data_IF_989889369875
#
_entry.id   IF_989889369875
#
_cell.length_a   1.000
_cell.length_b   1.000
_cell.length_c   1.000
_cell.angle_alpha   90.00
_cell.angle_beta   90.00
_cell.angle_gamma   90.00
#
_symmetry.space_group_name_H-M   'P 1'
#
loop_
_entity.id
_entity.type
_entity.pdbx_description
1 polymer ?
#
# COMPACT_ATOMS: atom_id res chain seq x y z
N UNK A 1 16.68 5.64 -4.99
CA UNK A 1 16.94 4.85 -5.43
C UNK A 1 15.89 3.98 -6.15
N UNK A 2 16.12 3.15 -7.41
CA UNK A 2 14.61 2.71 -8.04
C UNK A 2 14.16 2.20 -6.90
N UNK A 3 13.14 1.66 -6.61
CA UNK A 3 12.18 0.71 -5.89
C UNK A 3 12.83 -0.44 -6.82
N UNK A 4 13.24 -1.55 -6.22
CA UNK A 4 13.14 -2.79 -6.32
C UNK A 4 12.12 -3.51 -6.12
N UNK A 5 11.36 -3.77 -7.33
CA UNK A 5 9.89 -4.79 -7.15
C UNK A 5 10.49 -5.92 -7.48
N UNK A 6 9.97 -6.67 -6.49
CA UNK A 6 9.66 -8.15 -7.15
C UNK A 6 9.42 -8.69 -8.53
N UNK A 7 10.00 -10.00 -8.43
CA UNK A 7 9.53 -10.01 -10.25
C UNK A 7 7.65 -10.55 -10.18
N UNK A 8 7.19 -11.29 -8.90
CA UNK A 8 6.31 -11.66 -8.41
C UNK A 8 5.93 -10.47 -7.20
N UNK A 9 5.67 -9.42 -7.61
CA UNK A 9 4.86 -8.28 -6.92
C UNK A 9 4.12 -8.57 -6.70
N UNK A 10 2.81 -8.87 -5.07
CA UNK A 10 1.47 -8.60 -5.03
C UNK A 10 0.81 -7.70 -6.02
N UNK A 11 1.08 -6.55 -6.43
CA UNK A 11 0.44 -5.59 -7.15
C UNK A 11 0.78 -6.39 -8.86
N UNK A 12 1.09 -7.16 -9.38
CA UNK A 12 1.32 -7.48 -10.39
C UNK A 12 0.92 -8.30 -10.55
N UNK A 13 0.17 -9.57 -9.48
CA UNK A 13 -0.23 -10.64 -9.04
C UNK A 13 -1.64 -11.43 -10.28
N UNK A 14 -2.56 -10.53 -10.32
CA UNK A 14 -3.54 -10.48 -11.47
C UNK A 14 -3.17 -10.88 -12.90
N UNK A 15 -1.94 -10.30 -13.11
CA UNK A 15 -1.00 -10.46 -14.13
C UNK A 15 -0.53 -11.48 -14.44
N UNK A 16 0.81 -12.03 -13.72
CA UNK A 16 1.60 -13.47 -13.60
C UNK A 16 0.61 -14.55 -13.21
N UNK A 17 -0.56 -14.57 -12.16
CA UNK A 17 -1.50 -15.40 -12.19
C UNK A 17 -2.18 -16.24 -13.33
N UNK A 18 -2.29 -15.18 -13.97
CA UNK A 18 -2.69 -15.54 -15.36
C UNK A 18 -2.20 -15.81 -16.80
N UNK A 19 -0.93 -15.40 -16.29
CA UNK A 19 0.09 -15.35 -17.46
C UNK A 19 1.47 -14.76 -16.86
N UNK A 20 1.64 -16.30 -16.35
CA UNK A 20 3.05 -16.75 -15.59
C UNK A 20 4.06 -16.47 -16.32
N UNK A 21 4.30 -16.36 -17.89
CA UNK A 21 5.34 -15.71 -18.66
C UNK A 21 5.60 -14.69 -18.53
N UNK A 22 4.51 -13.02 -18.14
CA UNK A 22 4.84 -11.89 -18.27
C UNK A 22 5.58 -11.68 -17.13
N UNK A 23 6.15 -12.20 -16.47
CA UNK A 23 6.46 -11.48 -15.31
C UNK A 23 8.24 -11.81 -15.95
N UNK A 24 8.60 -12.67 -16.48
CA UNK A 24 9.86 -12.84 -17.11
C UNK A 24 10.12 -11.65 -18.82
N UNK A 25 9.09 -11.48 -19.08
CA UNK A 25 8.81 -10.94 -20.18
C UNK A 25 9.12 -9.02 -19.65
N UNK A 26 8.09 -8.86 -19.13
CA UNK A 26 8.35 -6.99 -18.31
C UNK A 26 10.04 -7.13 -17.49
N UNK A 27 10.68 -7.57 -17.76
CA UNK A 27 12.07 -7.34 -17.34
C UNK A 27 12.90 -6.92 -18.54
N UNK A 28 12.33 -7.07 -19.43
CA UNK A 28 12.93 -6.81 -20.73
C UNK A 28 12.78 -5.92 -21.31
N UNK A 29 11.51 -5.16 -20.33
CA UNK A 29 10.81 -3.58 -20.31
C UNK A 29 11.29 -2.10 -19.25
N UNK A 30 11.76 -1.64 -20.05
CA UNK A 30 12.30 -0.24 -18.94
C UNK A 30 10.87 -0.43 -18.00
N UNK A 31 11.08 -0.04 -17.22
CA UNK A 31 9.78 0.79 -15.78
C UNK A 31 9.89 2.05 -16.04
N UNK A 32 9.38 2.34 -16.75
CA UNK A 32 8.75 4.12 -16.79
C UNK A 32 7.91 4.08 -16.21
N UNK A 33 7.90 5.12 -15.40
CA UNK A 33 6.98 6.16 -14.39
C UNK A 33 6.06 6.72 -15.03
N UNK A 34 4.94 6.62 -14.78
CA UNK A 34 3.96 7.61 -15.57
C UNK A 34 3.70 8.85 -14.26
N UNK A 35 3.02 10.05 -15.05
CA UNK A 35 2.44 10.93 -13.88
C UNK A 35 1.35 10.42 -12.90
N UNK A 36 0.10 9.69 -12.92
CA UNK A 36 -0.13 8.44 -12.25
C UNK A 36 0.10 7.75 -11.20
N UNK A 37 1.01 7.20 -11.40
CA UNK A 37 2.01 6.43 -10.62
C UNK A 37 3.03 6.84 -9.59
N UNK A 38 3.26 8.57 -10.57
CA UNK A 38 4.10 9.60 -9.36
C UNK A 38 2.93 10.11 -8.22
N UNK A 39 1.70 10.77 -8.85
CA UNK A 39 0.74 11.35 -7.99
C UNK A 39 0.35 9.91 -6.76
N UNK A 40 -0.20 9.02 -7.59
CA UNK A 40 -0.18 7.54 -6.21
C UNK A 40 0.90 7.66 -5.29
N UNK A 41 1.99 8.08 -5.84
CA UNK A 41 3.11 7.97 -4.85
C UNK A 41 3.47 8.94 -3.69
N UNK A 42 2.84 9.90 -4.04
CA UNK A 42 2.71 11.17 -4.00
C UNK A 42 1.45 11.13 -2.49
N UNK A 43 0.28 10.51 -3.00
CA UNK A 43 -0.80 10.12 -2.19
C UNK A 43 -0.80 9.38 -0.94
N UNK A 44 0.36 8.06 -1.19
CA UNK A 44 0.70 7.01 -0.72
C UNK A 44 1.80 7.98 0.95
N UNK A 45 2.50 8.74 0.12
CA UNK A 45 3.51 9.44 1.01
C UNK A 45 2.66 10.21 2.10
N UNK A 46 1.46 11.04 1.83
CA UNK A 46 1.26 11.92 2.64
C UNK A 46 0.13 11.27 3.37
N UNK A 47 -0.75 9.87 3.10
CA UNK A 47 -1.41 8.96 4.21
C UNK A 47 -0.71 8.11 4.95
N UNK A 48 1.09 7.77 4.61
CA UNK A 48 2.00 7.16 5.60
C UNK A 48 2.06 8.26 6.79
N UNK A 49 2.56 9.50 6.28
CA UNK A 49 1.98 10.48 6.98
C UNK A 49 1.46 10.62 8.03
N UNK A 50 0.31 11.00 7.77
CA UNK A 50 -1.00 10.99 8.44
C UNK A 50 -1.01 9.80 9.80
N UNK A 51 -1.21 8.95 9.66
CA UNK A 51 -1.70 7.41 9.87
C UNK A 51 -0.33 7.77 11.13
N UNK A 52 1.29 7.85 10.63
CA UNK A 52 2.36 8.10 11.30
C UNK A 52 1.99 9.16 12.80
N UNK A 53 1.72 10.42 12.44
CA UNK A 53 1.39 10.97 13.12
C UNK A 53 0.17 10.52 14.45
N UNK A 54 -0.65 9.75 13.89
CA UNK A 54 -2.00 9.35 14.83
C UNK A 54 -0.80 7.81 15.39
N UNK A 55 0.01 7.15 15.09
CA UNK A 55 0.95 6.76 15.94
C UNK A 55 2.10 7.26 16.82
N UNK A 56 1.88 8.94 17.15
CA UNK A 56 2.40 9.69 17.58
C UNK A 56 4.42 9.31 17.17
N UNK A 57 4.79 9.02 15.94
CA UNK A 57 5.59 9.10 15.47
C UNK A 57 6.55 10.34 15.03
N UNK A 58 7.37 10.38 14.82
CA UNK A 58 8.54 11.97 14.83
C UNK A 58 8.43 11.87 13.26
N UNK A 59 7.39 12.57 12.33
CA UNK A 59 7.47 12.39 10.82
C UNK A 59 7.54 14.01 10.16
N UNK A 60 8.04 13.72 9.55
CA UNK A 60 7.99 15.44 8.19
C UNK A 60 6.96 15.15 7.78
N UNK A 61 6.05 16.18 7.55
CA UNK A 61 5.31 16.09 6.33
C UNK A 61 5.67 16.12 4.89
N UNK A 62 5.52 15.33 4.18
CA UNK A 62 6.13 15.06 2.86
C UNK A 62 5.40 16.38 1.67
N UNK A 63 6.07 16.69 0.81
CA UNK A 63 5.44 18.02 0.25
C UNK A 63 5.72 17.09 -1.69
N UNK A 64 4.30 17.58 -2.68
CA UNK A 64 4.71 17.20 -3.55
C UNK A 64 4.27 18.26 -4.74
N UNK A 65 4.37 18.58 -5.87
CA UNK A 65 4.17 18.86 -7.10
C UNK A 65 2.40 18.39 -7.18
N UNK A 66 2.20 16.81 -6.65
CA UNK A 66 0.60 16.86 -6.94
C UNK A 66 -0.36 16.86 -6.37
N UNK A 67 0.08 17.31 -4.95
CA UNK A 67 -0.42 17.34 -3.73
C UNK A 67 -1.46 18.82 -3.86
N UNK A 68 -2.82 18.40 -4.11
CA UNK A 68 -3.96 19.31 -4.01
C UNK A 68 -4.96 18.65 -3.28
N UNK A 69 -6.26 19.96 -2.84
CA UNK A 69 -7.10 19.37 -2.38
C UNK A 69 -8.12 18.30 -2.03
N UNK A 70 -7.98 17.57 -3.13
CA UNK A 70 -8.33 16.03 -3.69
C UNK A 70 -7.76 15.04 -3.05
N UNK A 71 -6.28 15.44 -3.35
CA UNK A 71 -5.41 14.03 -2.71
C UNK A 71 -5.81 14.32 -0.85
N UNK A 72 -5.75 15.97 -0.69
CA UNK A 72 -5.67 15.91 0.83
C UNK A 72 -6.90 15.03 1.25
N UNK A 73 -7.86 15.36 0.96
CA UNK A 73 -9.39 14.86 1.20
C UNK A 73 -9.28 13.44 1.08
N UNK A 74 -9.04 12.93 0.04
CA UNK A 74 -8.77 11.24 -0.46
C UNK A 74 -7.84 10.76 1.06
N UNK A 75 -6.52 11.13 1.12
CA UNK A 75 -6.05 10.91 2.12
C UNK A 75 -6.34 10.94 3.56
N UNK A 76 -7.24 12.04 3.80
CA UNK A 76 -8.29 12.09 5.38
C UNK A 76 -9.24 11.00 5.26
N UNK A 77 -10.08 10.84 4.55
CA UNK A 77 -10.60 9.30 4.22
C UNK A 77 -9.99 8.11 4.82
N UNK A 78 -8.68 8.17 3.67
CA UNK A 78 -7.86 6.75 4.18
C UNK A 78 -7.48 7.09 5.82
N UNK A 79 -7.03 7.88 6.09
CA UNK A 79 -6.40 7.60 7.30
C UNK A 79 -7.45 7.41 8.77
N UNK A 80 -8.63 8.59 8.33
CA UNK A 80 -10.04 8.17 9.27
C UNK A 80 -10.11 6.83 9.41
N UNK A 81 -10.29 6.27 8.22
CA UNK A 81 -11.23 4.51 7.87
C UNK A 81 -9.86 3.64 8.73
N UNK A 82 -8.57 3.95 8.42
CA UNK A 82 -7.48 3.21 9.41
C UNK A 82 -7.80 3.69 10.82
N UNK A 83 -7.83 4.69 11.60
CA UNK A 83 -7.98 5.19 12.50
C UNK A 83 -9.07 4.11 13.48
N UNK A 84 -10.06 4.67 12.36
CA UNK A 84 -11.35 4.42 13.27
C UNK A 84 -10.96 2.39 13.22
N UNK A 85 -10.72 2.03 12.37
CA UNK A 85 -10.75 0.40 12.47
C UNK A 85 -10.04 -0.35 13.70
N UNK A 86 -8.90 1.19 13.96
CA UNK A 86 -7.55 0.41 14.62
C UNK A 86 -8.78 0.92 15.94
N UNK A 87 -9.13 1.94 16.28
CA UNK A 87 -9.93 1.91 17.81
C UNK A 87 -10.91 0.81 17.89
N UNK A 88 -11.64 0.48 17.07
CA UNK A 88 -12.36 -0.51 17.37
C UNK A 88 -11.76 -1.33 17.61
N UNK A 89 -10.75 -2.27 16.99
CA UNK A 89 -10.11 -3.32 17.36
C UNK A 89 -9.34 -3.35 18.79
N UNK A 90 -8.91 -1.99 19.43
CA UNK A 90 -9.04 -1.34 20.80
C UNK A 90 -9.81 -2.26 22.09
N UNK A 91 -11.07 -1.94 21.52
CA UNK A 91 -12.10 -2.73 22.30
C UNK A 91 -11.84 -3.84 22.48
N UNK A 92 -11.31 -5.09 22.18
CA UNK A 92 -11.16 -6.40 22.12
C UNK A 92 -9.64 -6.61 22.20
N UNK A 93 -8.90 -5.53 21.37
CA UNK A 93 -7.46 -6.33 21.97
C UNK A 93 -6.55 -4.79 21.92
N UNK A 94 -6.31 -4.75 23.41
CA UNK A 94 -5.96 -3.25 23.51
C UNK A 94 -4.35 -2.37 22.84
N UNK A 95 -3.35 -4.01 22.59
CA UNK A 95 -2.34 -3.33 21.85
C UNK A 95 -2.38 -4.29 20.86
N UNK A 96 -3.21 -3.73 19.67
CA UNK A 96 -3.17 -4.07 18.22
C UNK A 96 -1.21 -3.86 17.68
N UNK A 97 -0.83 -4.81 17.13
CA UNK A 97 -0.07 -4.47 16.06
C UNK A 97 -0.19 -3.20 14.91
N UNK A 98 0.38 -2.69 14.66
CA UNK A 98 -0.02 -2.08 13.71
C UNK A 98 1.13 -1.05 12.66
N UNK A 99 1.42 -1.99 11.35
CA UNK A 99 2.63 -1.18 10.77
C UNK A 99 1.96 -0.39 9.55
N UNK A 100 2.95 0.48 9.17
CA UNK A 100 2.77 1.27 7.87
C UNK A 100 3.06 1.58 7.44
N UNK A 101 3.24 1.44 5.95
CA UNK A 101 4.15 1.39 4.86
C UNK A 101 5.12 -0.04 5.18
N UNK A 102 4.69 -0.80 5.32
CA UNK A 102 5.71 -1.98 5.61
C UNK A 102 6.14 -3.30 5.21
N UNK A 103 7.29 -3.29 4.76
CA UNK A 103 8.22 -4.36 3.82
C UNK A 103 7.84 -5.71 4.14
N UNK A 104 7.06 -6.18 3.40
CA UNK A 104 6.53 -7.76 3.48
C UNK A 104 7.39 -8.95 3.05
N UNK A 105 8.38 -9.82 3.47
CA UNK A 105 8.60 -10.71 3.24
C UNK A 105 7.73 -11.74 2.81
N UNK A 106 7.29 -12.46 1.34
CA UNK A 106 6.56 -13.85 1.46
C UNK A 106 7.39 -15.08 0.68
N UNK A 107 9.05 -14.60 0.57
CA UNK A 107 9.78 -15.19 -0.22
C UNK A 107 9.99 -17.07 -0.13
N UNK A 108 9.54 -17.22 1.00
CA UNK A 108 9.00 -18.46 1.36
C UNK A 108 8.14 -19.28 0.84
N UNK A 109 6.97 -18.65 0.14
CA UNK A 109 6.06 -18.87 -0.44
C UNK A 109 6.09 -18.58 -2.24
N UNK A 110 6.38 -17.26 -2.46
CA UNK A 110 6.68 -16.98 -3.60
C UNK A 110 8.25 -16.49 -3.96
N UNK A 111 8.89 -17.61 -4.80
CA UNK A 111 10.59 -17.00 -4.94
C UNK A 111 11.07 -15.40 -5.23
N UNK A 112 11.54 -15.23 -4.14
CA UNK A 112 12.09 -13.87 -4.19
C UNK A 112 11.07 -12.67 -4.07
N UNK A 113 9.88 -13.09 -3.57
CA UNK A 113 8.35 -12.67 -3.32
C UNK A 113 8.59 -11.42 -2.27
N UNK A 114 8.89 -10.02 -2.21
CA UNK A 114 8.57 -9.55 -1.33
C UNK A 114 7.26 -7.75 -1.68
N UNK A 115 6.96 -7.57 -0.97
CA UNK A 115 5.74 -6.41 -1.32
C UNK A 115 5.75 -4.90 -0.14
N UNK A 116 4.94 -3.85 -0.26
CA UNK A 116 5.00 -3.10 0.80
C UNK A 116 3.54 -3.11 1.57
N UNK A 117 3.10 -3.16 2.44
CA UNK A 117 1.90 -2.85 2.45
C UNK A 117 1.70 -1.82 3.18
N UNK A 118 0.65 -1.22 2.49
CA UNK A 118 0.03 0.59 3.18
C UNK A 118 -0.14 0.08 4.78
N UNK A 119 -1.00 0.05 5.02
CA UNK A 119 -1.22 -0.71 6.29
C UNK A 119 -1.61 -2.13 6.82
N UNK A 120 -0.83 -2.94 7.61
CA UNK A 120 -1.21 -3.57 8.31
C UNK A 120 -1.87 -3.86 9.76
N UNK A 121 -2.53 -4.64 10.14
CA UNK A 121 -2.59 -4.76 11.40
C UNK A 121 -2.84 -6.43 11.78
N UNK A 122 -2.43 -6.24 13.23
CA UNK A 122 -2.36 -7.60 13.23
C UNK A 122 -2.65 -7.64 15.24
N UNK A 123 -4.32 -8.65 15.31
CA UNK A 123 -5.13 -8.41 16.36
C UNK A 123 -5.48 -9.08 16.71
N UNK A 124 -5.75 -10.31 17.94
CA UNK A 124 -6.26 -11.63 18.08
C UNK A 124 -6.71 -12.71 17.13
N UNK A 125 -5.63 -12.81 17.00
CA UNK A 125 -4.95 -14.16 15.32
C UNK A 125 -5.77 -13.74 13.62
N UNK A 126 -6.32 -12.15 14.20
CA UNK A 126 -6.67 -11.53 12.49
C UNK A 126 -5.58 -10.83 11.87
N UNK A 127 -5.45 -10.79 10.59
CA UNK A 127 -4.49 -10.32 9.98
C UNK A 127 -5.20 -9.12 9.48
N UNK A 128 -5.03 -8.10 8.99
CA UNK A 128 -5.75 -6.60 8.76
C UNK A 128 -5.21 -6.43 7.57
N UNK A 129 -4.88 -6.53 5.96
CA UNK A 129 -4.18 -6.07 4.91
C UNK A 129 -4.64 -5.04 4.29
N UNK A 130 -4.43 -3.82 4.43
CA UNK A 130 -5.31 -2.75 3.88
C UNK A 130 -4.52 -1.95 2.71
N UNK A 131 -5.03 -1.79 1.58
CA UNK A 131 -3.86 -1.09 0.10
C UNK A 131 -4.97 0.32 -0.43
N UNK A 132 -3.98 1.35 -0.48
CA UNK A 132 -4.39 2.42 -0.62
C UNK A 132 -4.72 2.92 -1.63
N UNK A 133 -5.87 2.65 -2.75
CA UNK A 133 -5.78 2.88 -4.19
C UNK A 133 -6.15 4.57 -4.46
N UNK A 134 -5.33 5.49 -4.83
CA UNK A 134 -5.42 7.22 -5.33
C UNK A 134 -5.56 7.12 -6.43
N UNK A 135 -6.33 7.49 -7.25
CA UNK A 135 -6.08 8.02 -8.89
C UNK A 135 -7.32 8.01 -9.66
N UNK A 136 -7.48 8.70 -10.78
CA UNK A 136 -8.43 8.68 -11.82
C UNK A 136 -8.11 7.99 -12.89
N UNK A 137 -9.08 6.68 -12.55
CA UNK A 137 -8.99 5.59 -14.13
C UNK A 137 -9.34 4.66 -14.03
N UNK A 138 -8.25 3.61 -13.70
CA UNK A 138 -9.15 2.15 -13.75
C UNK A 138 -9.71 1.57 -11.96
N UNK A 139 -10.65 1.39 -12.09
CA UNK A 139 -11.42 1.16 -10.74
C UNK A 139 -10.71 -0.30 -10.84
N UNK A 140 -10.30 -0.14 -9.63
CA UNK A 140 -9.75 -1.21 -8.30
C UNK A 140 -10.72 -1.80 -7.85
N UNK A 141 -11.49 -2.90 -8.27
CA UNK A 141 -12.29 -4.15 -7.67
C UNK A 141 -11.69 -4.80 -6.62
N UNK A 142 -12.03 -4.89 -5.06
CA UNK A 142 -11.47 -5.47 -3.71
C UNK A 142 -12.15 -6.91 -3.14
N UNK A 143 -13.20 -7.30 -4.81
CA UNK A 143 -13.73 -8.32 -4.27
C UNK A 143 -12.98 -9.07 -5.06
N UNK A 144 -12.22 -10.63 -4.63
CA UNK A 144 -11.77 -11.56 -5.24
C UNK A 144 -10.37 -10.91 -5.78
N UNK A 145 -9.96 -9.91 -5.46
CA UNK A 145 -8.29 -9.10 -5.73
C UNK A 145 -7.49 -10.01 -5.48
N UNK A 146 -6.36 -10.17 -6.16
CA UNK A 146 -5.26 -11.37 -6.12
C UNK A 146 -4.35 -10.35 -5.42
N UNK A 147 -4.31 -9.15 -4.79
CA UNK A 147 -3.39 -8.25 -4.63
C UNK A 147 -3.24 -8.73 -2.80
#
# INVERSE_FOLDING_TARGET
MPEVHAILSASSSKRWLNCTPSARLEQNFPNESSVYAEEGTAAHALGEYKLRKYLHERVKRPTSEYEDEEMEANTDIYAEFIISTVERIKETCPHPLVMVEERLDYSYLVPSGFGTGDCVIIADGTLYVMDYKNGKGVFVNCDHNPQ
#
